data_IF_079332983549
#
_entry.id   IF_079332983549
#
_cell.length_a   1.000
_cell.length_b   1.000
_cell.length_c   1.000
_cell.angle_alpha   90.00
_cell.angle_beta   90.00
_cell.angle_gamma   90.00
#
_symmetry.space_group_name_H-M   'P 1'
#
loop_
_entity.id
_entity.type
_entity.pdbx_description
1 polymer ?
#
# COMPACT_ATOMS: atom_id res chain seq x y z
N UNK A 1 4.17 26.56 -5.42
CA UNK A 1 5.55 26.67 -5.43
C UNK A 1 5.75 25.12 -5.09
N UNK A 2 6.86 24.95 -5.85
CA UNK A 2 7.12 23.54 -5.77
C UNK A 2 8.26 22.98 -4.93
N UNK A 3 7.75 23.65 -3.71
CA UNK A 3 8.75 22.72 -2.56
C UNK A 3 8.42 22.30 -1.66
N UNK A 4 6.74 21.70 -2.07
CA UNK A 4 5.88 20.89 -0.82
C UNK A 4 6.70 18.90 -0.59
N UNK A 5 6.09 18.24 -1.97
CA UNK A 5 6.59 16.90 -1.98
C UNK A 5 7.69 16.66 -1.69
N UNK A 6 9.01 17.46 -2.85
CA UNK A 6 10.64 17.07 -2.89
C UNK A 6 11.19 17.28 -1.35
N UNK A 7 10.64 18.26 -0.53
CA UNK A 7 11.28 18.45 0.75
C UNK A 7 10.04 17.70 1.42
N UNK A 8 8.96 17.13 1.64
CA UNK A 8 8.64 15.78 2.62
C UNK A 8 9.99 14.54 1.71
N UNK A 9 9.80 14.18 0.76
CA UNK A 9 10.44 13.29 0.80
C UNK A 9 11.85 13.07 1.27
N UNK A 10 12.18 14.21 1.25
CA UNK A 10 13.94 13.99 1.70
C UNK A 10 13.32 14.50 3.56
N UNK A 11 12.63 14.85 4.21
CA UNK A 11 12.55 15.16 5.41
C UNK A 11 11.75 13.67 6.10
N UNK A 12 11.07 12.64 5.10
CA UNK A 12 10.66 11.15 5.63
C UNK A 12 12.14 10.77 5.51
N UNK A 13 12.96 10.44 4.89
CA UNK A 13 14.02 9.84 3.88
C UNK A 13 15.07 10.64 5.72
N UNK A 14 15.72 11.72 5.67
CA UNK A 14 16.83 12.15 6.33
C UNK A 14 16.31 11.74 7.77
N UNK A 15 15.01 12.19 8.73
CA UNK A 15 14.56 11.51 9.78
C UNK A 15 14.05 10.18 10.08
N UNK A 16 14.34 9.49 8.84
CA UNK A 16 13.87 8.28 8.86
C UNK A 16 12.66 7.64 9.64
N UNK A 17 11.47 8.83 9.29
CA UNK A 17 10.05 8.63 9.70
C UNK A 17 9.29 8.45 7.99
N UNK A 18 8.21 8.06 8.62
CA UNK A 18 7.28 7.08 7.70
C UNK A 18 6.09 8.06 7.18
N UNK A 19 5.85 8.95 7.80
CA UNK A 19 4.64 10.30 8.01
C UNK A 19 5.28 11.43 8.81
N UNK A 20 4.36 12.67 7.78
CA UNK A 20 4.40 14.02 8.52
C UNK A 20 3.21 14.14 8.93
N UNK A 21 3.39 15.09 9.16
CA UNK A 21 1.76 15.38 10.06
C UNK A 21 2.14 16.97 9.09
N UNK A 22 1.26 17.46 8.51
CA UNK A 22 1.09 18.40 7.33
C UNK A 22 0.10 19.26 8.74
N UNK A 23 0.70 20.35 8.74
CA UNK A 23 0.12 21.79 9.82
C UNK A 23 0.38 23.12 8.54
N UNK A 24 -1.42 23.75 8.90
CA UNK A 24 -1.13 25.38 8.11
C UNK A 24 -0.55 26.09 8.86
N UNK A 25 -0.54 27.49 7.74
CA UNK A 25 -0.09 28.65 9.19
C UNK A 25 0.00 28.77 10.31
N UNK A 26 -1.03 28.80 10.76
CA UNK A 26 -1.33 28.49 12.88
C UNK A 26 -0.62 27.65 13.43
N UNK A 27 -0.02 26.56 12.59
CA UNK A 27 0.74 25.39 13.37
C UNK A 27 -0.53 24.33 13.50
N UNK A 28 -1.84 24.79 13.16
CA UNK A 28 -2.72 23.24 13.26
C UNK A 28 -2.52 22.23 12.38
N UNK A 29 -2.61 20.82 12.95
CA UNK A 29 -2.52 19.89 11.66
C UNK A 29 -4.34 19.88 10.74
N UNK A 30 -3.21 19.76 9.99
CA UNK A 30 -4.78 19.31 8.82
C UNK A 30 -4.57 18.47 7.67
N UNK A 31 -3.52 17.97 8.19
CA UNK A 31 -3.74 16.49 7.00
C UNK A 31 -2.34 15.75 7.83
N UNK A 32 -1.89 14.44 6.82
CA UNK A 32 -1.11 13.62 6.99
C UNK A 32 -0.39 12.86 5.54
N UNK A 33 0.80 12.76 5.63
CA UNK A 33 1.74 12.32 4.17
C UNK A 33 2.39 11.78 4.96
N UNK A 34 2.60 10.55 4.09
CA UNK A 34 3.23 9.52 4.34
C UNK A 34 4.26 9.56 3.39
N UNK A 35 5.22 8.33 3.41
CA UNK A 35 5.88 7.54 2.40
C UNK A 35 4.79 6.75 1.24
N UNK A 36 4.34 6.32 1.51
CA UNK A 36 3.31 5.60 0.84
C UNK A 36 2.74 6.82 -0.59
N UNK A 37 2.29 8.00 -0.04
CA UNK A 37 1.80 8.48 -0.40
C UNK A 37 2.51 9.45 -1.55
N UNK A 38 4.20 9.66 -1.59
CA UNK A 38 5.28 9.95 -2.01
C UNK A 38 5.19 8.91 -3.20
N UNK A 39 5.56 7.97 -3.26
CA UNK A 39 5.49 6.66 -3.74
C UNK A 39 4.33 6.43 -4.82
N UNK A 40 3.19 6.88 -4.37
CA UNK A 40 1.63 6.75 -5.06
C UNK A 40 1.93 8.29 -6.53
N UNK A 41 2.56 9.07 -5.54
CA UNK A 41 3.36 10.37 -6.91
C UNK A 41 3.79 9.93 -7.64
N UNK A 42 5.19 9.19 -7.68
CA UNK A 42 6.22 8.91 -8.04
C UNK A 42 5.87 8.04 -8.93
N UNK A 43 5.21 7.15 -8.77
CA UNK A 43 4.49 5.76 -9.57
C UNK A 43 3.52 6.59 -10.56
N UNK A 44 2.37 7.12 -10.29
CA UNK A 44 1.78 7.82 -11.41
C UNK A 44 2.12 8.71 -12.51
N UNK A 45 3.36 8.83 -12.37
CA UNK A 45 4.38 9.95 -13.00
C UNK A 45 5.19 8.71 -14.20
N UNK A 46 5.27 8.00 -13.94
CA UNK A 46 5.87 7.04 -14.59
C UNK A 46 5.18 5.41 -15.16
N UNK A 47 4.92 5.67 -16.12
CA UNK A 47 4.73 4.19 -17.05
C UNK A 47 5.58 2.55 -17.17
N UNK A 48 5.39 2.83 -15.77
CA UNK A 48 5.85 1.68 -14.69
C UNK A 48 5.04 0.02 -15.26
N UNK A 49 4.63 -0.25 -16.61
CA UNK A 49 4.22 -1.63 -17.26
C UNK A 49 4.94 -3.07 -16.10
N UNK A 50 6.43 -2.61 -15.84
CA UNK A 50 6.80 -4.13 -15.92
C UNK A 50 6.98 -4.49 -14.19
N UNK A 51 6.79 -3.12 -13.19
CA UNK A 51 6.59 -3.83 -12.13
C UNK A 51 5.36 -3.11 -11.00
N UNK A 52 4.53 -3.49 -11.00
CA UNK A 52 3.01 -3.12 -10.35
C UNK A 52 3.62 -3.21 -8.49
N UNK A 53 5.03 -3.86 -8.26
CA UNK A 53 4.84 -4.18 -6.98
C UNK A 53 6.39 -3.31 -6.02
N UNK A 54 6.01 -2.68 -5.38
CA UNK A 54 7.00 -1.69 -4.57
C UNK A 54 6.96 -1.64 -3.07
N UNK A 55 8.78 -2.27 -2.50
CA UNK A 55 8.32 -2.36 -1.11
C UNK A 55 9.38 -0.94 -0.65
N UNK A 56 8.93 -0.49 0.53
CA UNK A 56 9.75 0.36 1.60
C UNK A 56 9.62 0.44 2.76
N UNK A 57 10.66 0.74 3.75
CA UNK A 57 10.87 0.57 4.92
C UNK A 57 11.84 -0.19 5.56
N UNK A 58 12.47 -1.42 4.62
CA UNK A 58 13.35 -2.21 4.66
C UNK A 58 14.49 -1.71 5.32
N UNK A 59 14.77 -2.18 6.80
CA UNK A 59 16.34 -1.69 6.53
C UNK A 59 17.68 -2.97 6.66
N UNK A 60 18.53 -2.97 6.98
CA UNK A 60 20.06 -3.86 6.83
C UNK A 60 19.30 -5.19 7.40
N UNK A 61 18.30 -5.10 8.25
CA UNK A 61 17.97 -7.35 8.26
C UNK A 61 16.42 -7.50 7.33
N UNK A 62 15.73 -6.60 7.50
CA UNK A 62 14.99 -6.96 6.52
C UNK A 62 15.14 -7.49 4.67
N UNK A 63 16.24 -6.56 4.87
CA UNK A 63 16.85 -6.80 3.29
C UNK A 63 17.36 -8.11 2.55
N UNK A 64 17.69 -9.10 3.82
CA UNK A 64 17.78 -10.15 3.24
C UNK A 64 16.58 -10.91 2.52
N UNK A 65 15.75 -10.67 3.34
CA UNK A 65 13.89 -10.97 2.54
C UNK A 65 13.57 -10.55 1.66
N UNK A 66 14.07 -9.55 1.13
CA UNK A 66 13.74 -8.45 0.39
C UNK A 66 13.31 -9.53 -1.36
N UNK A 67 13.83 -10.17 -1.40
CA UNK A 67 13.61 -11.67 -2.74
C UNK A 67 12.42 -12.32 -2.66
N UNK A 68 12.22 -12.63 -1.21
CA UNK A 68 11.20 -13.73 -0.64
C UNK A 68 10.13 -12.69 -0.74
N UNK A 69 9.95 -11.67 -0.41
CA UNK A 69 9.08 -10.21 0.00
C UNK A 69 8.07 -10.23 -1.57
N UNK A 70 9.44 -9.78 -2.14
CA UNK A 70 8.80 -9.20 -3.67
C UNK A 70 7.96 -10.39 -4.36
N UNK A 71 8.81 -11.80 -4.05
CA UNK A 71 8.16 -13.35 -4.39
C UNK A 71 6.54 -13.40 -4.45
N UNK A 72 6.58 -13.30 -2.79
CA UNK A 72 4.85 -13.33 -2.27
C UNK A 72 4.08 -12.04 -2.97
N UNK A 73 4.64 -11.21 -3.09
CA UNK A 73 3.59 -9.57 -3.56
C UNK A 73 3.25 -10.10 -5.19
N UNK A 74 4.25 -10.64 -6.34
CA UNK A 74 3.79 -10.97 -7.52
C UNK A 74 3.21 -11.98 -7.15
N UNK A 75 3.41 -13.35 -6.39
CA UNK A 75 2.61 -14.15 -6.36
C UNK A 75 1.04 -13.50 -6.22
N UNK A 76 0.45 -12.89 -5.18
CA UNK A 76 -0.46 -11.93 -4.37
C UNK A 76 -1.09 -11.49 -6.16
N UNK A 77 -0.14 -10.72 -6.75
CA UNK A 77 -0.50 -10.17 -7.62
C UNK A 77 -1.39 -10.95 -9.04
N UNK A 78 -0.53 -11.85 -9.52
CA UNK A 78 -1.07 -12.80 -10.18
C UNK A 78 -2.05 -13.40 -9.52
N UNK A 79 -2.08 -13.66 -8.96
CA UNK A 79 -3.51 -14.58 -7.62
C UNK A 79 -4.73 -13.39 -8.04
N UNK A 80 -4.25 -12.39 -7.82
CA UNK A 80 -5.63 -11.36 -7.96
C UNK A 80 -6.21 -11.05 -9.27
N UNK A 81 -4.97 -11.03 -10.44
CA UNK A 81 -5.90 -10.63 -11.45
C UNK A 81 -6.37 -11.64 -12.26
N UNK A 82 -5.99 -13.30 -11.69
CA UNK A 82 -7.12 -14.00 -12.52
C UNK A 82 -8.18 -13.63 -12.34
N UNK A 83 -8.78 -13.10 -11.45
CA UNK A 83 -10.09 -13.23 -11.00
C UNK A 83 -10.65 -11.75 -12.03
N UNK A 84 -11.68 -12.41 -12.50
CA UNK A 84 -12.14 -11.07 -13.45
C UNK A 84 -12.75 -9.85 -12.95
N UNK A 85 -12.42 -8.81 -13.70
CA UNK A 85 -12.90 -7.37 -13.08
C UNK A 85 -11.88 -6.57 -12.19
N UNK A 86 -10.92 -7.52 -11.60
CA UNK A 86 -9.42 -7.23 -10.68
C UNK A 86 -9.01 -6.42 -11.62
N UNK A 87 -8.44 -5.37 -11.38
CA UNK A 87 -7.17 -5.02 -12.31
C UNK A 87 -6.34 -3.99 -11.91
N UNK A 88 -5.25 -4.34 -11.24
CA UNK A 88 -4.07 -3.63 -10.25
C UNK A 88 -3.53 -3.00 -10.78
N UNK A 89 -3.54 -1.76 -10.15
CA UNK A 89 -2.81 -0.69 -10.63
C UNK A 89 -1.18 -0.57 -10.24
N UNK A 90 -1.26 -0.78 -8.85
CA UNK A 90 -0.05 -0.94 -8.25
C UNK A 90 -0.27 -2.00 -6.52
N UNK A 91 0.57 -2.13 -6.68
CA UNK A 91 0.82 -2.94 -4.44
C UNK A 91 1.89 -2.27 -3.72
N UNK A 92 1.64 -1.72 -2.86
CA UNK A 92 2.96 -1.02 -2.26
C UNK A 92 3.10 -1.98 -0.29
N UNK A 93 4.06 -2.25 -0.07
CA UNK A 93 4.43 -3.00 0.94
C UNK A 93 5.25 -2.01 1.60
N UNK A 94 4.75 -1.91 3.07
CA UNK A 94 5.79 -0.65 3.71
C UNK A 94 6.10 -1.76 4.65
N UNK A 95 7.27 -2.48 5.40
CA UNK A 95 7.70 -2.88 6.66
C UNK A 95 8.45 -1.87 7.46
N UNK A 96 8.42 -2.08 8.70
CA UNK A 96 9.13 -1.72 9.66
C UNK A 96 9.40 -2.00 11.21
N UNK A 97 10.61 -2.05 11.51
CA UNK A 97 10.70 -2.17 12.79
C UNK A 97 10.28 -1.19 14.02
N UNK A 98 9.71 -1.29 14.56
CA UNK A 98 8.96 -0.67 15.94
C UNK A 98 9.44 -0.52 16.85
N UNK A 99 9.52 -0.05 18.25
CA UNK A 99 10.05 -0.44 19.68
C UNK A 99 9.43 -1.43 19.92
N UNK A 100 9.91 -2.09 20.46
CA UNK A 100 9.81 -3.59 21.30
C UNK A 100 9.85 -4.63 20.17
N UNK A 101 10.79 -4.78 19.49
CA UNK A 101 11.12 -5.61 18.20
C UNK A 101 10.15 -6.18 17.60
N UNK A 102 8.83 -5.40 16.87
CA UNK A 102 7.72 -5.50 16.60
C UNK A 102 7.62 -5.61 15.20
N UNK A 103 7.62 -6.01 14.25
CA UNK A 103 7.09 -5.34 12.71
C UNK A 103 5.81 -5.21 12.95
N UNK A 104 5.84 -3.97 11.78
CA UNK A 104 4.76 -3.30 11.36
C UNK A 104 4.75 -3.66 9.70
N UNK A 105 3.77 -4.36 9.04
CA UNK A 105 3.55 -4.36 7.78
C UNK A 105 2.52 -3.46 7.46
N UNK A 106 2.51 -2.53 6.93
CA UNK A 106 1.17 -2.28 5.78
C UNK A 106 1.27 -2.41 4.19
N UNK A 107 0.12 -3.30 3.83
CA UNK A 107 0.28 -3.72 2.49
C UNK A 107 -0.93 -2.79 1.83
N UNK A 108 -1.13 -2.08 0.80
CA UNK A 108 -1.85 -1.29 -0.05
C UNK A 108 -1.68 -1.69 -1.17
N UNK A 109 -3.01 -2.14 -2.06
CA UNK A 109 -3.58 -2.69 -3.55
C UNK A 109 -4.54 -1.63 -4.15
N UNK A 110 -3.99 -0.69 -4.71
CA UNK A 110 -4.48 0.30 -5.46
C UNK A 110 -5.16 -0.22 -7.04
N UNK A 111 -6.44 -0.30 -7.38
CA UNK A 111 -7.06 -1.14 -8.22
C UNK A 111 -7.37 0.28 -9.17
N UNK A 112 -7.34 -0.32 -10.65
CA UNK A 112 -7.79 0.72 -11.53
C UNK A 112 -9.35 1.17 -11.63
N UNK A 113 -10.27 0.68 -11.07
CA UNK A 113 -11.98 0.86 -11.06
C UNK A 113 -12.21 0.68 -9.65
N UNK A 114 -11.20 0.02 -8.90
CA UNK A 114 -11.45 -0.02 -7.46
C UNK A 114 -11.25 0.94 -5.88
N UNK A 115 -10.56 1.89 -6.11
CA UNK A 115 -10.07 2.74 -5.27
C UNK A 115 -8.62 1.93 -4.27
N UNK A 116 -8.02 2.39 -3.75
CA UNK A 116 -7.40 1.83 -2.74
C UNK A 116 -7.57 1.01 -1.44
N UNK A 117 -7.36 -0.11 -1.44
CA UNK A 117 -7.56 -1.12 -0.38
C UNK A 117 -6.74 -1.42 0.01
N UNK A 118 -6.44 -1.04 1.95
CA UNK A 118 -5.28 -1.05 2.63
C UNK A 118 -5.22 -2.25 3.74
N UNK A 119 -4.31 -3.01 4.26
CA UNK A 119 -4.22 -3.67 5.60
C UNK A 119 -2.40 -2.94 6.29
N UNK A 120 -2.53 -3.02 7.46
CA UNK A 120 -1.75 -2.98 8.28
C UNK A 120 -1.74 -4.49 9.33
N UNK A 121 -0.78 -5.41 9.40
CA UNK A 121 -0.52 -5.67 10.56
C UNK A 121 0.97 -6.02 11.56
N UNK A 122 0.38 -6.23 12.44
CA UNK A 122 1.88 -6.09 13.71
C UNK A 122 1.42 -6.94 14.64
N UNK A 123 3.19 -7.88 14.00
CA UNK A 123 3.42 -8.84 15.45
C UNK A 123 5.08 -9.19 15.58
N UNK A 124 5.67 -10.35 15.99
CA UNK A 124 7.16 -10.05 16.88
C UNK A 124 8.15 -10.67 15.99
N UNK A 125 7.24 -11.18 14.50
CA UNK A 125 7.95 -12.05 13.67
C UNK A 125 7.56 -12.15 12.27
N UNK A 126 8.49 -11.89 11.45
CA UNK A 126 8.65 -10.56 9.84
C UNK A 126 7.90 -12.07 9.00
N UNK A 127 8.20 -13.29 9.14
CA UNK A 127 7.56 -14.25 8.12
C UNK A 127 6.02 -14.11 8.48
N UNK A 128 5.29 -14.65 9.64
CA UNK A 128 3.83 -14.60 9.92
C UNK A 128 3.68 -13.16 9.97
N UNK A 129 4.21 -12.11 10.25
CA UNK A 129 3.60 -10.83 9.76
C UNK A 129 3.34 -10.97 8.42
N UNK A 130 4.51 -11.14 7.31
CA UNK A 130 4.00 -11.17 6.04
C UNK A 130 3.00 -12.04 5.39
N UNK A 131 2.87 -13.11 5.83
CA UNK A 131 2.14 -14.11 5.47
C UNK A 131 0.40 -13.55 5.42
N UNK A 132 -0.06 -13.19 6.91
CA UNK A 132 -0.76 -12.43 7.28
C UNK A 132 -1.09 -11.07 7.02
N UNK A 133 -0.45 -10.17 6.35
CA UNK A 133 -0.74 -9.57 5.49
C UNK A 133 -1.36 -9.77 4.37
N UNK A 134 -0.41 -10.76 3.38
CA UNK A 134 -1.02 -11.03 2.03
C UNK A 134 -2.41 -11.80 2.43
N UNK A 135 -2.54 -12.52 3.09
CA UNK A 135 -3.86 -12.86 3.06
C UNK A 135 -4.83 -12.50 3.43
N UNK A 136 -4.79 -11.38 4.79
CA UNK A 136 -5.49 -10.15 4.60
C UNK A 136 -5.95 -9.46 3.86
N UNK A 137 -5.06 -8.88 2.86
CA UNK A 137 -5.17 -8.07 2.24
C UNK A 137 -5.75 -8.71 0.57
N UNK A 138 -5.97 -9.99 0.56
CA UNK A 138 -6.04 -10.64 -0.72
C UNK A 138 -7.52 -10.78 0.15
N UNK A 139 -8.22 -11.07 1.14
CA UNK A 139 -9.52 -11.25 1.64
C UNK A 139 -10.17 -9.77 1.55
N UNK A 140 -9.72 -8.96 2.11
CA UNK A 140 -10.37 -7.42 1.69
C UNK A 140 -10.81 -7.19 0.09
N UNK A 141 -9.49 -7.39 -0.40
CA UNK A 141 -9.72 -6.92 -2.06
C UNK A 141 -11.09 -8.14 -2.38
N UNK A 142 -10.88 -9.26 -2.11
CA UNK A 142 -12.09 -10.04 -2.40
C UNK A 142 -13.63 -9.32 -2.27
N UNK A 143 -13.81 -9.39 -1.04
CA UNK A 143 -14.62 -8.80 -0.25
C UNK A 143 -15.19 -7.34 -1.18
N UNK A 144 -14.37 -6.34 -1.39
CA UNK A 144 -14.57 -5.27 -2.01
C UNK A 144 -15.09 -5.56 -3.65
N UNK A 145 -14.40 -6.57 -4.32
CA UNK A 145 -14.87 -6.79 -5.65
C UNK A 145 -16.35 -7.52 -5.03
N UNK A 146 -16.73 -8.11 -4.51
CA UNK A 146 -18.38 -8.73 -4.44
C UNK A 146 -18.90 -7.88 -4.35
N UNK A 147 -18.88 -6.82 -3.18
CA UNK A 147 -19.67 -5.59 -2.72
C UNK A 147 -19.83 -4.59 -4.00
N UNK A 148 -19.09 -4.60 -5.08
CA UNK A 148 -19.26 -3.37 -6.15
C UNK A 148 -20.18 -4.25 -7.27
N UNK A 149 -20.07 -5.70 -7.37
CA UNK A 149 -20.63 -6.36 -8.11
C UNK A 149 -22.35 -6.77 -7.62
N UNK A 150 -22.57 -6.80 -6.32
CA UNK A 150 -23.49 -6.48 -5.37
C UNK A 150 -24.33 -4.89 -6.36
N UNK A 151 -23.67 -3.81 -5.51
CA UNK A 151 -23.82 -2.45 -6.21
C UNK A 151 -24.37 -2.82 -7.22
N UNK A 152 -23.32 -2.82 -8.19
CA UNK A 152 -24.33 -2.69 -9.99
C UNK A 152 -25.45 -3.57 -10.44
N UNK A 153 -25.60 -5.33 -9.78
CA UNK A 153 -26.58 -5.76 -9.91
C UNK A 153 -28.12 -4.89 -9.26
N UNK A 154 -28.11 -4.33 -8.33
CA UNK A 154 -28.97 -3.70 -7.53
C UNK A 154 -29.61 -2.46 -8.46
N UNK A 155 -28.48 -1.54 -9.49
CA UNK A 155 -28.61 -0.29 -9.85
C UNK A 155 -29.18 -0.98 -11.47
N UNK A 156 -29.25 -2.12 -11.90
CA UNK A 156 -29.62 -2.75 -13.23
C UNK A 156 -31.06 -2.72 -12.72
N UNK A 157 -31.49 -3.29 -11.42
CA UNK A 157 -32.97 -3.54 -11.29
C UNK A 157 -33.85 -2.22 -11.08
N UNK A 158 -33.09 -1.46 -10.66
CA UNK A 158 -34.01 0.25 -10.04
C UNK A 158 -34.32 0.82 -11.45
N UNK A 159 -33.32 0.84 -12.40
CA UNK A 159 -33.26 1.47 -13.62
C UNK A 159 -34.26 0.72 -14.63
N UNK A 160 -35.71 0.29 -14.56
CA UNK A 160 -36.52 -0.61 -16.06
C UNK A 160 -37.82 -0.38 -15.51
#
# INVERSE_FOLDING_TARGET
>A
DGAGLADAARLLAENNISSLVVVNRQGMPVGMLTVTDVLENVINRRRLEENKVFISGIDKTIKEYEPEIKAGLKRLSQQLEKVKSISIQYITMNIKRTRGNRYDIKVRVALKNGGIISVNVTDFILERTFDEALDSIKRDVMKEKERKQGLRKLNVKDGI
#
